data_IF_645730889428
#
_entry.id   IF_645730889428
#
_cell.length_a   1.000
_cell.length_b   1.000
_cell.length_c   1.000
_cell.angle_alpha   90.00
_cell.angle_beta   90.00
_cell.angle_gamma   90.00
#
_symmetry.space_group_name_H-M   'P 1'
#
loop_
_entity.id
_entity.type
_entity.pdbx_description
1 polymer ?
#
# COMPACT_ATOMS: atom_id res chain seq x y z
N UNK A 1 12.17 33.43 0.30
CA UNK A 1 12.71 32.25 -0.46
C UNK A 1 12.20 31.07 0.17
N UNK A 2 11.55 29.81 -1.08
CA UNK A 2 10.94 28.90 -1.41
C UNK A 2 11.02 27.98 -0.26
N UNK A 3 10.03 27.63 1.09
CA UNK A 3 10.47 26.72 1.81
C UNK A 3 9.57 25.12 1.14
N UNK A 4 9.91 25.25 -0.28
CA UNK A 4 8.85 24.14 -1.25
C UNK A 4 9.61 22.39 -0.81
N UNK A 5 11.01 22.78 -0.08
CA UNK A 5 11.52 21.25 -0.16
C UNK A 5 12.30 21.53 1.26
N UNK A 6 11.10 21.47 2.68
CA UNK A 6 11.30 21.52 3.83
C UNK A 6 10.93 20.11 3.78
N UNK A 7 12.08 18.89 4.62
CA UNK A 7 12.09 17.52 4.92
C UNK A 7 10.90 17.53 5.83
N UNK A 8 9.14 16.87 6.07
CA UNK A 8 8.81 16.74 6.57
C UNK A 8 9.12 15.45 8.07
N UNK A 9 8.89 16.54 9.28
CA UNK A 9 9.38 15.21 10.09
C UNK A 9 8.31 14.44 10.95
N UNK A 10 7.36 14.67 10.89
CA UNK A 10 5.99 14.51 11.71
C UNK A 10 5.55 13.31 11.13
N UNK A 11 6.18 12.47 10.03
CA UNK A 11 5.64 11.40 9.62
C UNK A 11 6.20 10.14 9.87
N UNK A 12 7.85 10.09 10.35
CA UNK A 12 8.64 9.41 10.74
C UNK A 12 8.94 9.49 11.97
N UNK A 13 9.57 8.60 13.38
CA UNK A 13 10.03 8.75 14.97
C UNK A 13 10.97 7.60 14.54
N UNK A 14 11.91 8.00 14.93
CA UNK A 14 12.97 7.58 15.58
C UNK A 14 12.54 6.20 16.45
N UNK A 15 12.48 5.17 16.02
CA UNK A 15 12.06 3.70 17.40
C UNK A 15 13.08 2.83 17.16
N UNK A 16 12.94 1.49 18.27
CA UNK A 16 13.68 0.78 18.08
C UNK A 16 13.50 -0.25 17.43
N UNK A 17 14.50 -1.28 16.58
CA UNK A 17 13.52 -2.95 15.98
C UNK A 17 12.71 -3.48 16.50
N UNK A 18 12.48 -3.61 18.28
CA UNK A 18 11.24 -3.95 19.03
C UNK A 18 9.74 -3.45 18.88
N UNK A 19 10.11 -1.84 19.34
CA UNK A 19 9.20 -1.29 19.29
C UNK A 19 8.45 -0.84 17.34
N UNK A 20 9.24 -0.79 16.63
CA UNK A 20 9.22 -0.79 15.20
C UNK A 20 7.87 -2.12 14.73
N UNK A 21 8.69 -3.51 15.67
CA UNK A 21 7.76 -4.48 15.41
C UNK A 21 6.20 -4.67 16.15
N UNK A 22 6.73 -4.07 17.33
CA UNK A 22 5.05 -3.92 18.15
C UNK A 22 4.59 -2.68 17.70
N UNK A 23 4.62 -2.05 16.75
CA UNK A 23 3.91 -1.05 16.31
C UNK A 23 3.26 -1.20 14.78
N UNK A 24 3.88 -2.96 14.19
CA UNK A 24 3.17 -3.31 13.18
C UNK A 24 1.92 -3.64 12.97
N UNK A 25 1.36 -3.19 11.43
CA UNK A 25 -0.49 -3.80 12.03
C UNK A 25 -0.67 -5.29 11.86
N UNK A 26 -0.95 -5.84 12.85
CA UNK A 26 -1.20 -6.76 13.34
C UNK A 26 -2.67 -6.92 12.86
N UNK A 27 -2.69 -8.03 11.17
CA UNK A 27 -4.16 -8.58 10.40
C UNK A 27 -4.60 -9.91 10.71
N UNK A 28 -3.60 -10.64 11.14
CA UNK A 28 -3.71 -11.96 11.61
C UNK A 28 -5.34 -12.35 12.11
N UNK A 29 -5.86 -11.38 13.01
CA UNK A 29 -7.50 -11.73 13.70
C UNK A 29 -8.03 -11.50 12.42
N UNK A 30 -8.34 -11.11 11.26
CA UNK A 30 -8.96 -10.19 10.15
C UNK A 30 -9.29 -11.61 9.02
N UNK A 31 -10.63 -11.63 8.36
CA UNK A 31 -10.73 -12.84 8.08
C UNK A 31 -9.92 -12.45 6.29
N UNK A 32 -9.86 -13.26 5.31
CA UNK A 32 -9.15 -12.86 3.89
C UNK A 32 -9.83 -11.74 3.00
N UNK A 33 -11.10 -11.74 3.10
CA UNK A 33 -11.77 -10.41 2.64
C UNK A 33 -11.29 -9.16 3.69
N UNK A 34 -11.53 -9.11 4.86
CA UNK A 34 -11.06 -7.77 5.39
C UNK A 34 -9.65 -7.28 4.98
N UNK A 35 -9.02 -8.27 5.19
CA UNK A 35 -7.11 -8.30 4.50
C UNK A 35 -7.16 -7.62 3.05
N UNK A 36 -8.09 -8.62 2.25
CA UNK A 36 -7.99 -7.62 0.65
C UNK A 36 -8.61 -6.11 1.03
N UNK A 37 -9.61 -6.16 1.15
CA UNK A 37 -9.85 -4.25 1.64
C UNK A 37 -9.26 -3.53 1.85
N UNK A 38 -8.21 -4.06 3.33
CA UNK A 38 -6.88 -3.31 3.58
C UNK A 38 -5.88 -3.17 2.87
N UNK A 39 -5.52 -4.05 2.10
CA UNK A 39 -5.16 -4.00 1.24
C UNK A 39 -5.18 -3.45 -0.36
N UNK A 40 -6.32 -3.36 -1.00
CA UNK A 40 -6.84 -2.31 -1.74
C UNK A 40 -6.85 -0.78 -1.32
N UNK A 41 -6.84 -0.78 -0.12
CA UNK A 41 -6.84 0.48 0.24
C UNK A 41 -5.70 0.72 0.15
N UNK A 42 -4.68 0.40 1.32
CA UNK A 42 -3.39 0.70 1.26
C UNK A 42 -2.94 1.06 -0.11
N UNK A 43 -3.26 -0.06 -1.46
CA UNK A 43 -2.67 0.15 -2.64
C UNK A 43 -3.07 1.95 -3.24
N UNK A 44 -4.50 1.54 -3.08
CA UNK A 44 -5.12 3.10 -3.54
C UNK A 44 -4.40 4.64 -3.15
N UNK A 45 -3.90 4.36 -1.54
CA UNK A 45 -2.90 5.35 -1.26
C UNK A 45 -1.80 5.59 -1.98
N UNK A 46 -1.24 4.01 -1.75
CA UNK A 46 0.40 4.36 -2.47
C UNK A 46 0.53 4.60 -3.78
N UNK A 47 -0.68 3.93 -4.84
CA UNK A 47 -0.03 4.85 -6.20
C UNK A 47 -1.65 6.17 -6.42
N UNK A 48 -2.00 6.48 -5.42
CA UNK A 48 -2.78 7.86 -5.52
C UNK A 48 -3.99 7.79 -6.33
N UNK A 49 -4.85 7.05 -6.94
CA UNK A 49 -5.92 6.36 -7.33
C UNK A 49 -7.23 6.35 -6.47
N UNK A 50 -8.43 6.70 -7.13
CA UNK A 50 -9.60 6.39 -6.63
C UNK A 50 -9.94 5.10 -5.89
N UNK A 51 -10.20 4.52 -4.90
CA UNK A 51 -10.61 3.31 -4.60
C UNK A 51 -12.47 3.18 -5.04
N UNK A 52 -12.96 3.61 -5.64
CA UNK A 52 -14.20 3.43 -6.15
C UNK A 52 -14.06 3.29 -7.72
N UNK A 53 -12.85 3.90 -8.08
CA UNK A 53 -12.88 4.18 -9.67
C UNK A 53 -11.19 3.50 -9.66
N UNK A 54 -11.22 2.03 -9.47
CA UNK A 54 -9.67 1.88 -10.12
C UNK A 54 -8.95 2.33 -11.62
N UNK A 55 -7.86 1.88 -11.62
CA UNK A 55 -7.07 2.02 -13.05
C UNK A 55 -7.13 0.36 -13.60
N UNK A 56 -7.55 0.21 -15.05
CA UNK A 56 -8.26 -0.66 -14.79
C UNK A 56 -6.39 -1.87 -15.59
N UNK A 57 -6.63 -2.97 -15.18
CA UNK A 57 -5.64 -3.88 -15.23
C UNK A 57 -5.15 -3.79 -16.59
N UNK A 58 -4.23 -4.24 -17.24
CA UNK A 58 -3.45 -4.75 -18.41
C UNK A 58 -3.33 -6.07 -18.79
N UNK A 59 -4.12 -6.79 -19.27
CA UNK A 59 -3.93 -8.00 -19.10
C UNK A 59 -3.15 -8.73 -19.95
N UNK A 60 -2.73 -7.84 -21.23
CA UNK A 60 -2.05 -8.27 -22.55
C UNK A 60 -0.49 -8.86 -21.97
N UNK A 61 0.17 -8.18 -20.99
CA UNK A 61 1.56 -8.18 -20.90
C UNK A 61 1.98 -9.58 -20.38
N UNK A 62 0.92 -10.05 -19.81
CA UNK A 62 0.66 -11.16 -18.82
C UNK A 62 -0.57 -12.60 -19.29
N UNK A 63 0.30 -12.65 -21.13
CA UNK A 63 -0.64 -13.65 -21.71
C UNK A 63 -0.03 -14.44 -21.48
N UNK A 64 -0.58 -15.88 -20.49
CA UNK A 64 -0.08 -17.43 -20.41
C UNK A 64 -0.83 -18.42 -21.72
N UNK A 65 -0.47 -17.96 -22.82
CA UNK A 65 -0.76 -18.65 -24.33
C UNK A 65 -0.25 -19.70 -24.16
N UNK A 66 -0.92 -21.09 -24.09
CA UNK A 66 -0.64 -22.45 -24.31
C UNK A 66 -0.02 -22.28 -25.60
N UNK A 67 1.15 -22.60 -25.60
CA UNK A 67 2.11 -22.74 -26.72
C UNK A 67 1.47 -23.93 -27.77
N UNK A 68 1.35 -24.07 -28.86
CA UNK A 68 0.14 -25.00 -29.85
C UNK A 68 1.37 -26.65 -29.88
#
# INVERSE_FOLDING_TARGET
MNNKFKLDRSSFKAMTAKEADDQQRDYSKKTIEERLEIAYYLTSIAYNFDINNPPRMDKTIFSAEKLP
#
